data_IF_828959992206
#
_entry.id   IF_828959992206
#
_cell.length_a   1.000
_cell.length_b   1.000
_cell.length_c   1.000
_cell.angle_alpha   90.00
_cell.angle_beta   90.00
_cell.angle_gamma   90.00
#
_symmetry.space_group_name_H-M   'P 1'
#
loop_
_entity.id
_entity.type
_entity.pdbx_description
1 polymer ?
#
# COMPACT_ATOMS: atom_id res chain seq x y z
N UNK A 1 5.65 60.10 -48.98
CA UNK A 1 5.23 61.30 -47.62
C UNK A 1 5.43 60.24 -46.23
N UNK A 2 6.60 60.30 -45.53
CA UNK A 2 7.17 61.18 -44.95
C UNK A 2 6.15 61.69 -43.85
N UNK A 3 6.55 61.49 -42.34
CA UNK A 3 7.50 62.02 -41.27
C UNK A 3 7.36 61.12 -40.09
N UNK A 4 8.19 60.77 -39.51
CA UNK A 4 9.21 61.45 -38.81
C UNK A 4 8.93 61.19 -37.03
N UNK A 5 10.04 60.54 -36.78
CA UNK A 5 9.99 60.40 -35.15
C UNK A 5 10.30 61.62 -34.60
N UNK A 6 9.85 61.73 -33.28
CA UNK A 6 10.75 62.52 -32.35
C UNK A 6 11.33 61.08 -31.19
N UNK A 7 12.48 60.90 -30.91
CA UNK A 7 13.23 61.02 -30.12
C UNK A 7 12.81 61.86 -28.62
N UNK A 8 13.04 61.32 -27.43
CA UNK A 8 13.14 61.77 -26.30
C UNK A 8 13.10 61.21 -25.01
N UNK A 9 14.20 60.98 -24.07
CA UNK A 9 15.28 61.70 -23.50
C UNK A 9 15.67 61.10 -22.21
N UNK A 10 16.02 60.24 -21.92
CA UNK A 10 16.95 59.92 -20.63
C UNK A 10 16.31 61.18 -19.39
N UNK A 11 15.74 60.78 -18.41
CA UNK A 11 16.05 60.91 -17.20
C UNK A 11 16.62 59.98 -16.31
N UNK A 12 17.90 59.97 -16.08
CA UNK A 12 18.21 59.22 -14.76
C UNK A 12 18.47 60.02 -13.53
N UNK A 13 17.33 58.91 -13.02
CA UNK A 13 17.29 59.28 -11.53
C UNK A 13 17.81 58.00 -10.54
N UNK A 14 18.90 58.32 -9.93
CA UNK A 14 19.55 57.47 -8.96
C UNK A 14 19.13 57.79 -7.63
N UNK A 15 17.95 56.99 -6.86
CA UNK A 15 17.68 56.68 -5.50
C UNK A 15 18.62 56.10 -4.89
N UNK A 16 19.25 56.73 -3.88
CA UNK A 16 20.21 55.54 -2.94
C UNK A 16 19.37 54.39 -2.19
N UNK A 17 19.98 53.23 -1.90
CA UNK A 17 20.09 52.52 -1.42
C UNK A 17 19.24 52.29 -0.04
N UNK A 18 18.73 51.08 -0.55
CA UNK A 18 18.11 50.67 0.97
C UNK A 18 18.09 48.96 0.34
N UNK A 19 19.32 48.63 1.11
CA UNK A 19 19.54 47.26 0.98
C UNK A 19 19.04 46.56 2.34
N UNK A 20 17.62 46.33 1.50
CA UNK A 20 17.12 45.22 1.86
C UNK A 20 17.88 43.51 2.50
N UNK A 21 18.02 43.32 4.06
CA UNK A 21 18.47 42.63 4.68
C UNK A 21 17.87 41.14 3.52
N UNK A 22 19.26 40.24 3.22
CA UNK A 22 18.77 39.28 2.69
C UNK A 22 18.46 38.06 3.42
N UNK A 23 16.62 38.02 3.70
CA UNK A 23 16.45 36.58 3.83
C UNK A 23 16.91 35.57 3.26
N UNK A 24 17.62 34.91 3.67
CA UNK A 24 18.40 33.97 3.23
C UNK A 24 17.22 32.74 3.72
N UNK A 25 16.40 32.05 2.82
CA UNK A 25 15.48 31.04 3.19
C UNK A 25 16.37 30.29 3.46
N UNK A 26 16.16 29.57 4.70
CA UNK A 26 17.14 27.86 5.03
C UNK A 26 16.66 27.39 4.18
N UNK A 27 17.69 26.71 3.80
CA UNK A 27 17.93 25.89 2.89
C UNK A 27 16.71 24.41 3.38
N UNK A 28 16.14 24.24 2.14
CA UNK A 28 15.30 23.16 1.99
C UNK A 28 15.78 21.75 2.77
N UNK A 29 15.80 21.83 4.14
CA UNK A 29 16.61 20.57 4.20
C UNK A 29 15.15 19.60 4.34
N UNK A 30 15.51 18.83 3.00
CA UNK A 30 14.73 17.46 3.28
C UNK A 30 14.32 16.61 4.42
N UNK A 31 13.46 16.48 5.04
CA UNK A 31 13.48 15.75 6.30
C UNK A 31 14.10 14.51 6.20
N UNK A 32 15.41 14.38 6.72
CA UNK A 32 16.43 13.39 7.49
C UNK A 32 15.52 12.18 7.78
N UNK A 33 14.81 11.34 6.99
CA UNK A 33 14.42 9.90 7.79
C UNK A 33 15.83 9.43 9.19
N UNK A 34 15.40 9.02 9.86
CA UNK A 34 16.18 8.05 10.91
C UNK A 34 16.16 6.80 10.06
N UNK A 35 17.58 6.46 10.46
CA UNK A 35 18.11 5.11 10.12
C UNK A 35 16.76 3.94 10.40
N UNK A 36 16.14 4.54 11.44
CA UNK A 36 15.43 3.28 11.30
C UNK A 36 13.49 3.66 10.71
N UNK A 37 13.63 5.03 10.30
CA UNK A 37 12.38 4.86 9.87
C UNK A 37 12.63 4.68 8.16
N UNK A 38 14.26 4.96 7.61
CA UNK A 38 14.38 4.29 6.08
C UNK A 38 14.14 3.12 6.60
N UNK A 39 14.70 2.40 6.62
CA UNK A 39 14.52 0.64 7.34
C UNK A 39 12.79 0.50 7.00
N UNK A 40 12.18 0.68 8.08
CA UNK A 40 10.39 1.25 7.96
C UNK A 40 10.01 1.62 6.81
N UNK A 41 10.13 2.94 5.81
CA UNK A 41 9.74 3.18 5.11
C UNK A 41 10.30 2.10 3.98
N UNK A 42 11.04 1.73 4.11
CA UNK A 42 11.61 -0.08 2.81
C UNK A 42 11.11 -0.55 3.04
N UNK A 43 10.83 -1.48 4.47
CA UNK A 43 9.71 -2.42 4.74
C UNK A 43 8.34 -1.79 4.26
N UNK A 44 8.18 -0.78 4.35
CA UNK A 44 6.57 -0.13 3.93
C UNK A 44 6.47 -0.19 2.74
N UNK A 45 7.07 0.75 1.64
CA UNK A 45 7.21 0.00 0.32
C UNK A 45 7.05 -1.66 -0.49
N UNK A 46 7.73 -2.09 0.45
CA UNK A 46 7.89 -3.95 0.57
C UNK A 46 6.98 -4.54 1.10
N UNK A 47 5.72 -3.84 1.36
CA UNK A 47 4.14 -3.96 1.91
C UNK A 47 3.72 -5.35 1.23
N UNK A 48 4.05 -5.64 0.44
CA UNK A 48 4.14 -7.39 -0.42
C UNK A 48 4.05 -8.28 0.24
N UNK A 49 5.62 -8.47 1.18
CA UNK A 49 6.10 -9.22 1.56
C UNK A 49 6.21 -9.42 3.29
N UNK A 50 5.11 -8.64 4.05
CA UNK A 50 5.05 -8.93 5.51
C UNK A 50 4.60 -9.91 5.25
N UNK A 51 4.75 -10.91 6.10
CA UNK A 51 4.45 -12.58 6.91
C UNK A 51 3.75 -12.46 8.18
N UNK A 52 3.10 -13.01 8.63
CA UNK A 52 3.06 -13.43 10.29
C UNK A 52 1.97 -14.75 10.28
N UNK A 53 2.79 -15.64 11.27
CA UNK A 53 2.15 -16.90 11.48
C UNK A 53 1.21 -16.62 12.72
N UNK A 54 0.42 -17.19 13.13
CA UNK A 54 -0.60 -17.36 14.53
C UNK A 54 -1.17 -18.81 14.52
N UNK A 55 -1.01 -19.13 15.41
CA UNK A 55 -1.78 -20.63 15.61
C UNK A 55 -3.41 -20.18 15.65
N UNK A 56 -4.15 -20.86 14.60
CA UNK A 56 -5.37 -20.99 14.55
C UNK A 56 -6.18 -22.21 14.55
N UNK A 57 -7.02 -23.25 15.67
CA UNK A 57 -7.44 -24.14 16.37
C UNK A 57 -6.25 -25.23 16.31
N UNK A 58 -5.13 -24.72 16.82
CA UNK A 58 -3.87 -25.69 17.04
C UNK A 58 -3.34 -25.69 16.00
N UNK A 59 -3.48 -25.12 14.51
CA UNK A 59 -2.47 -25.37 13.28
C UNK A 59 -1.59 -23.55 13.21
N UNK A 60 -0.52 -24.26 13.09
CA UNK A 60 0.27 -22.91 12.62
C UNK A 60 0.13 -22.59 11.16
N UNK A 61 -0.79 -21.18 11.11
CA UNK A 61 -1.08 -20.57 9.54
C UNK A 61 -0.41 -19.20 9.39
N UNK A 62 0.37 -19.78 8.18
CA UNK A 62 1.26 -18.36 7.64
C UNK A 62 0.19 -17.58 6.71
N UNK A 63 0.08 -15.94 6.78
CA UNK A 63 -0.19 -15.21 6.36
C UNK A 63 0.64 -14.18 5.48
N UNK A 64 0.34 -13.11 4.56
CA UNK A 64 1.08 -11.94 3.94
C UNK A 64 0.07 -11.21 3.48
N UNK A 65 0.59 -9.97 3.24
CA UNK A 65 -0.03 -8.72 2.74
C UNK A 65 -0.07 -9.08 1.45
N UNK A 66 -1.09 -8.44 0.73
CA UNK A 66 -1.41 -8.61 -0.70
C UNK A 66 -0.47 -7.43 -1.15
N UNK A 67 -0.42 -8.13 -2.44
CA UNK A 67 0.12 -6.77 -3.96
C UNK A 67 -1.19 -5.97 -4.27
N UNK A 68 -0.83 -5.20 -4.99
CA UNK A 68 -1.89 -4.73 -5.30
C UNK A 68 -2.41 -5.25 -7.15
N UNK A 69 -1.90 -6.39 -7.16
CA UNK A 69 -2.34 -7.39 -8.40
C UNK A 69 -3.30 -8.19 -7.75
N UNK A 70 -3.09 -8.25 -6.49
CA UNK A 70 -3.88 -9.77 -5.61
C UNK A 70 -5.17 -9.02 -5.29
N UNK A 71 -5.02 -7.70 -4.97
CA UNK A 71 -6.12 -7.31 -4.25
C UNK A 71 -7.57 -7.04 -5.74
N UNK A 72 -6.75 -6.96 -6.93
CA UNK A 72 -7.59 -6.36 -7.72
C UNK A 72 -8.29 -8.11 -8.37
N UNK A 73 -7.63 -8.92 -8.26
CA UNK A 73 -7.35 -10.59 -8.63
C UNK A 73 -8.87 -10.89 -7.44
N UNK A 74 -9.06 -10.32 -6.40
CA UNK A 74 -9.91 -10.43 -5.46
C UNK A 74 -11.16 -10.06 -5.73
N UNK A 75 -11.22 -8.31 -6.38
CA UNK A 75 -12.27 -7.59 -6.57
C UNK A 75 -12.45 -8.99 -8.16
N UNK A 76 -11.91 -9.19 -8.81
CA UNK A 76 -12.64 -9.86 -9.66
C UNK A 76 -13.21 -10.86 -9.73
N UNK A 77 -12.21 -11.77 -8.64
CA UNK A 77 -13.37 -12.96 -8.35
C UNK A 77 -14.02 -12.92 -7.26
N UNK A 78 -14.78 -11.76 -6.53
CA UNK A 78 -15.79 -11.45 -6.29
C UNK A 78 -16.96 -10.76 -7.17
N UNK A 79 -17.00 -10.84 -8.21
CA UNK A 79 -17.72 -10.22 -9.07
C UNK A 79 -18.98 -10.51 -8.95
N UNK A 80 -19.00 -12.14 -9.12
CA UNK A 80 -20.35 -13.08 -9.29
C UNK A 80 -21.26 -13.31 -7.90
N UNK A 81 -20.53 -12.49 -6.88
CA UNK A 81 -21.52 -12.71 -5.64
C UNK A 81 -21.82 -11.25 -5.15
N UNK A 82 -21.43 -10.29 -5.98
CA UNK A 82 -22.25 -9.01 -5.36
C UNK A 82 -23.48 -8.93 -5.50
N UNK A 83 -23.72 -8.42 -4.47
CA UNK A 83 -25.64 -8.57 -3.99
C UNK A 83 -26.18 -9.41 -3.58
N UNK A 84 -25.60 -10.56 -3.82
CA UNK A 84 -25.87 -12.03 -3.33
C UNK A 84 -25.80 -11.91 -1.78
N UNK A 85 -26.14 -13.06 -0.90
CA UNK A 85 -26.29 -13.15 0.38
C UNK A 85 -25.44 -13.99 1.20
N UNK A 86 -24.62 -14.57 0.11
CA UNK A 86 -23.11 -14.81 0.38
C UNK A 86 -21.57 -13.86 -0.10
N UNK A 87 -22.11 -12.96 -0.72
CA UNK A 87 -20.82 -11.60 -0.86
C UNK A 87 -19.93 -11.47 0.25
N UNK A 88 -20.16 -11.45 1.47
CA UNK A 88 -19.34 -11.34 2.36
C UNK A 88 -18.92 -12.72 3.05
N UNK A 89 -18.74 -13.71 2.80
CA UNK A 89 -18.22 -14.74 3.05
C UNK A 89 -17.39 -15.55 1.89
N UNK A 90 -17.78 -15.21 0.49
CA UNK A 90 -16.62 -14.70 -0.30
C UNK A 90 -15.66 -13.56 -0.68
N UNK A 91 -16.34 -12.94 -0.26
CA UNK A 91 -14.81 -11.62 -0.15
C UNK A 91 -13.64 -12.20 1.44
N UNK A 92 -14.39 -12.91 2.19
CA UNK A 92 -13.34 -13.50 2.95
C UNK A 92 -12.91 -14.55 2.75
N UNK A 93 -13.40 -14.89 2.18
CA UNK A 93 -12.28 -16.58 1.40
C UNK A 93 -11.76 -15.92 0.11
N UNK A 94 -11.72 -15.14 -0.13
CA UNK A 94 -11.08 -14.44 -1.38
C UNK A 94 -9.59 -13.47 -0.66
N UNK A 95 -10.17 -13.11 0.10
CA UNK A 95 -8.61 -12.19 0.77
C UNK A 95 -7.93 -13.30 1.70
N UNK A 96 -8.37 -14.48 2.26
CA UNK A 96 -7.62 -15.22 2.62
C UNK A 96 -6.88 -16.02 1.60
N UNK A 97 -7.92 -16.36 0.85
CA UNK A 97 -6.77 -17.33 -0.55
C UNK A 97 -5.84 -16.30 -1.37
N UNK A 98 -5.53 -14.81 -0.76
CA UNK A 98 -4.63 -14.22 -1.59
C UNK A 98 -3.58 -14.54 -0.78
N UNK A 99 -3.96 -14.31 0.58
CA UNK A 99 -2.91 -13.88 1.32
C UNK A 99 -2.19 -15.20 2.47
N UNK A 100 -2.91 -16.09 2.59
CA UNK A 100 -2.82 -17.30 3.10
C UNK A 100 -1.17 -17.86 1.97
N UNK A 101 -0.09 -18.23 2.67
CA UNK A 101 1.11 -19.42 2.04
C UNK A 101 1.00 -20.58 2.58
N UNK A 102 0.64 -20.86 4.05
CA UNK A 102 1.21 -22.46 4.27
C UNK A 102 0.23 -22.48 5.57
N UNK A 103 -0.05 -23.86 5.87
CA UNK A 103 -0.66 -24.24 7.19
C UNK A 103 0.58 -25.40 7.24
N UNK A 104 0.54 -24.93 8.91
CA UNK A 104 1.78 -26.15 9.44
C UNK A 104 2.91 -27.03 8.54
N UNK A 105 3.61 -25.02 7.87
CA UNK A 105 4.24 -25.11 7.51
C UNK A 105 4.50 -25.88 5.74
N UNK A 106 3.30 -26.25 5.37
CA UNK A 106 2.85 -26.70 4.20
C UNK A 106 2.20 -25.96 3.21
N UNK A 107 2.66 -25.48 2.57
CA UNK A 107 1.91 -24.52 1.31
C UNK A 107 0.82 -24.73 1.06
N UNK A 108 -0.83 -23.80 1.27
CA UNK A 108 -1.93 -23.96 0.70
C UNK A 108 -2.15 -24.70 -0.73
N UNK A 109 -0.68 -23.82 -1.77
CA UNK A 109 -0.96 -24.46 -2.89
C UNK A 109 -0.15 -24.56 -3.59
N UNK A 110 0.36 -25.09 -4.19
CA UNK A 110 2.06 -25.46 -5.24
C UNK A 110 1.29 -25.32 -6.71
N UNK A 111 1.88 -23.93 -7.12
CA UNK A 111 2.19 -23.91 -8.87
C UNK A 111 2.60 -25.05 -9.29
N UNK A 112 2.01 -25.67 -10.28
CA UNK A 112 3.04 -26.34 -11.30
C UNK A 112 3.85 -25.43 -12.41
N UNK A 113 3.19 -24.33 -12.42
CA UNK A 113 3.34 -23.38 -13.87
C UNK A 113 3.56 -22.37 -13.18
N UNK A 114 4.24 -21.37 -13.73
CA UNK A 114 3.77 -19.87 -13.76
C UNK A 114 2.54 -19.20 -13.59
N UNK A 115 1.72 -18.97 -12.44
CA UNK A 115 0.37 -18.39 -13.02
C UNK A 115 0.32 -16.90 -12.39
N UNK A 116 -1.20 -16.71 -12.90
CA UNK A 116 -1.13 -14.96 -13.09
C UNK A 116 -2.18 -14.99 -10.79
N UNK A 117 -1.95 -13.72 -10.51
CA UNK A 117 -2.26 -13.82 -9.29
C UNK A 117 -3.73 -14.28 -9.54
N UNK A 118 -4.41 -13.42 -10.56
CA UNK A 118 -6.39 -13.80 -10.55
C UNK A 118 -5.98 -15.26 -10.59
N UNK A 119 -5.54 -16.38 -11.37
CA UNK A 119 -5.50 -17.55 -11.18
C UNK A 119 -5.33 -18.56 -10.12
N UNK A 120 -4.18 -17.64 -9.19
CA UNK A 120 -3.67 -18.31 -7.80
C UNK A 120 -4.32 -18.14 -7.01
N UNK A 121 -5.54 -17.16 -6.82
CA UNK A 121 -6.24 -16.58 -6.10
C UNK A 121 -7.58 -17.72 -6.05
N UNK A 122 -7.65 -18.04 -7.70
CA UNK A 122 -8.72 -19.47 -7.94
C UNK A 122 -8.44 -20.33 -7.11
N UNK A 123 -7.44 -20.77 -7.69
CA UNK A 123 -6.50 -22.00 -7.55
C UNK A 123 -6.75 -22.79 -5.79
N UNK A 124 -6.14 -21.15 -4.93
CA UNK A 124 -6.54 -21.57 -3.44
C UNK A 124 -8.02 -21.24 -2.93
N UNK A 125 -8.66 -20.25 -3.59
CA UNK A 125 -9.85 -20.17 -3.59
C UNK A 125 -10.44 -21.71 -3.38
N UNK A 126 -10.02 -22.62 -4.52
CA UNK A 126 -10.87 -23.97 -4.56
C UNK A 126 -10.17 -24.68 -3.54
N UNK A 127 -9.14 -24.92 -2.92
CA UNK A 127 -8.65 -25.37 -2.27
C UNK A 127 -9.47 -25.14 -0.75
N UNK A 128 -9.79 -23.66 -0.31
CA UNK A 128 -10.43 -23.10 0.42
C UNK A 128 -11.92 -23.68 0.99
N UNK A 129 -12.73 -23.83 -0.54
CA UNK A 129 -14.01 -24.80 -0.43
C UNK A 129 -14.30 -25.75 0.72
N UNK A 130 -13.19 -26.54 0.89
CA UNK A 130 -13.01 -27.89 1.72
C UNK A 130 -13.47 -27.70 3.05
N UNK A 131 -12.46 -26.22 3.71
CA UNK A 131 -12.36 -25.44 5.26
C UNK A 131 -13.84 -25.16 5.51
N UNK A 132 -14.17 -25.41 6.48
CA UNK A 132 -15.05 -24.54 7.57
C UNK A 132 -15.51 -23.28 7.67
N UNK A 133 -16.24 -22.35 7.65
CA UNK A 133 -16.11 -21.10 7.28
C UNK A 133 -15.76 -20.35 8.95
N UNK A 134 -16.00 -21.28 9.37
CA UNK A 134 -14.55 -20.56 11.07
C UNK A 134 -13.43 -20.64 10.79
N UNK A 135 -13.06 -21.67 10.19
CA UNK A 135 -11.23 -21.72 9.66
C UNK A 135 -11.15 -20.16 9.30
N UNK A 136 -12.10 -20.01 8.13
CA UNK A 136 -11.72 -18.61 7.21
C UNK A 136 -12.35 -17.86 7.66
N UNK A 137 -13.02 -17.23 8.67
CA UNK A 137 -13.59 -16.52 9.33
C UNK A 137 -11.94 -15.64 10.71
N UNK A 138 -11.50 -17.26 11.09
CA UNK A 138 -10.38 -16.62 12.06
C UNK A 138 -9.43 -16.10 11.16
N UNK A 139 -8.74 -16.97 10.08
CA UNK A 139 -7.85 -16.54 8.91
C UNK A 139 -7.84 -15.07 8.63
N UNK A 140 -9.03 -14.56 8.02
CA UNK A 140 -9.57 -13.43 7.48
C UNK A 140 -8.90 -11.86 8.81
N UNK A 141 -9.68 -12.52 10.22
CA UNK A 141 -9.28 -11.71 11.40
C UNK A 141 -7.62 -11.78 11.51
N UNK A 142 -6.96 -12.32 11.17
CA UNK A 142 -5.42 -12.30 11.48
C UNK A 142 -4.72 -11.28 9.99
N UNK A 143 -5.12 -11.38 9.40
CA UNK A 143 -4.88 -10.46 7.86
C UNK A 143 -5.44 -9.05 8.29
N UNK A 144 -6.57 -8.92 8.42
CA UNK A 144 -7.30 -7.24 9.01
C UNK A 144 -6.26 -6.70 9.93
N UNK A 145 -5.95 -7.77 11.24
CA UNK A 145 -5.36 -7.13 12.42
C UNK A 145 -4.03 -6.89 11.96
N UNK A 146 -3.08 -7.75 11.03
CA UNK A 146 -2.00 -7.26 10.21
C UNK A 146 -2.24 -5.63 9.20
N UNK A 147 -3.38 -5.41 8.74
CA UNK A 147 -3.76 -3.80 7.43
C UNK A 147 -3.28 -3.28 8.75
N UNK A 148 -4.44 -3.29 9.87
CA UNK A 148 -4.84 -2.73 10.31
C UNK A 148 -3.18 -1.82 11.39
N UNK A 149 -2.55 -2.57 11.88
CA UNK A 149 -0.99 -2.23 12.07
C UNK A 149 -0.38 -1.51 11.26
N UNK A 150 -0.49 -2.08 10.02
CA UNK A 150 0.63 -1.16 9.06
C UNK A 150 -0.01 0.08 8.51
N UNK A 151 -1.55 0.22 8.26
CA UNK A 151 -2.21 1.51 8.55
C UNK A 151 -1.75 2.19 9.64
N UNK A 152 -1.69 1.98 10.96
CA UNK A 152 -1.42 3.08 12.04
C UNK A 152 -0.23 3.49 12.46
N UNK A 153 0.68 2.66 11.19
CA UNK A 153 2.43 2.97 11.10
C UNK A 153 2.25 4.11 9.97
N UNK A 154 1.71 4.05 8.70
CA UNK A 154 1.66 5.01 7.85
C UNK A 154 1.11 6.36 8.25
N UNK A 155 -0.21 6.18 9.38
CA UNK A 155 -0.34 7.36 10.17
C UNK A 155 0.55 7.67 10.81
N UNK A 156 1.40 7.39 12.01
CA UNK A 156 2.01 7.61 12.22
C UNK A 156 3.64 8.36 11.36
N UNK A 157 3.82 7.65 10.57
CA UNK A 157 4.85 8.36 9.47
C UNK A 157 3.82 9.94 8.59
N UNK A 158 2.84 9.99 8.25
CA UNK A 158 2.18 11.15 7.93
C UNK A 158 1.85 12.61 8.89
N UNK A 159 2.07 12.00 10.07
CA UNK A 159 1.76 12.62 11.21
C UNK A 159 3.37 13.65 11.73
N UNK A 160 4.40 13.15 11.56
CA UNK A 160 6.15 13.37 11.33
C UNK A 160 5.96 14.56 10.75
N UNK A 161 5.33 14.98 9.45
CA UNK A 161 5.71 16.22 8.52
C UNK A 161 5.19 17.26 8.86
N UNK A 162 4.28 17.60 10.08
CA UNK A 162 3.00 18.74 10.43
C UNK A 162 4.28 19.70 11.73
#
# INVERSE_FOLDING_TARGET
>A
MAESLPENEDIGLTAPGETMPGETAPPDSEPVLTGEERDYFARAIEIGNESRTETIYGHDVTVRTMTMAEELAVGQHIKPFLGTSSQAQAYRAAIVAATITDIDGVPLYTPVRKMSPAELVEAKWNVLQDYYPAFINAVYKVVQAMEEDVARVLEKLGKSEG
#
